data_IF_037696317430
#
_entry.id   IF_037696317430
#
_cell.length_a   1.000
_cell.length_b   1.000
_cell.length_c   1.000
_cell.angle_alpha   90.00
_cell.angle_beta   90.00
_cell.angle_gamma   90.00
#
_symmetry.space_group_name_H-M   'P 1'
#
loop_
_entity.id
_entity.type
_entity.pdbx_description
1 polymer ?
#
# COMPACT_ATOMS: atom_id res chain seq x y z
N UNK A 1 7.65 -8.09 3.79
CA UNK A 1 7.55 -8.97 2.02
C UNK A 1 6.79 -9.93 2.07
N UNK A 2 7.40 -11.23 2.50
CA UNK A 2 6.61 -12.49 1.64
C UNK A 2 5.36 -12.79 1.90
N UNK A 3 4.40 -12.22 3.18
CA UNK A 3 3.24 -12.03 3.15
C UNK A 3 2.47 -11.00 2.72
N UNK A 4 3.39 -10.15 2.27
CA UNK A 4 2.59 -9.14 1.30
C UNK A 4 2.66 -9.67 -0.04
N UNK A 5 3.38 -10.16 -0.77
CA UNK A 5 3.60 -10.86 -1.69
C UNK A 5 2.66 -11.91 -2.02
N UNK A 6 2.39 -12.90 -1.12
CA UNK A 6 1.09 -13.84 -0.94
C UNK A 6 -0.14 -13.48 -0.93
N UNK A 7 0.02 -12.19 -0.44
CA UNK A 7 -1.44 -11.47 -0.35
C UNK A 7 -1.46 -11.09 -1.75
N UNK A 8 -0.99 -10.79 -2.44
CA UNK A 8 -0.60 -9.98 -3.33
C UNK A 8 -1.05 -11.16 -4.59
N UNK A 9 -0.68 -11.95 -4.32
CA UNK A 9 -1.03 -13.04 -5.48
C UNK A 9 -2.42 -13.92 -5.39
N UNK A 10 -2.39 -13.85 -3.92
CA UNK A 10 -4.11 -14.25 -3.50
C UNK A 10 -5.52 -13.29 -4.15
N UNK A 11 -5.31 -12.09 -4.59
CA UNK A 11 -5.95 -10.80 -4.70
C UNK A 11 -5.76 -11.07 -6.06
N UNK A 12 -4.70 -11.48 -6.95
CA UNK A 12 -4.34 -11.34 -8.65
C UNK A 12 -5.51 -12.55 -8.68
N UNK A 13 -5.04 -13.60 -8.10
CA UNK A 13 -6.13 -15.03 -8.46
C UNK A 13 -7.54 -15.02 -8.09
N UNK A 14 -7.81 -14.20 -7.28
CA UNK A 14 -9.54 -14.41 -6.95
C UNK A 14 -10.22 -13.10 -8.11
N UNK A 15 -9.26 -12.28 -8.67
CA UNK A 15 -9.78 -10.49 -8.99
C UNK A 15 -10.43 -11.38 -10.35
N UNK A 16 -11.30 -10.11 -10.48
CA UNK A 16 -11.72 -10.44 -12.06
C UNK A 16 -11.30 -9.99 -12.80
N UNK A 17 -11.60 -10.45 -14.56
CA UNK A 17 -11.00 -10.84 -15.53
C UNK A 17 -10.21 -9.21 -15.64
N UNK A 18 -11.56 -8.38 -16.08
CA UNK A 18 -11.37 -7.00 -15.69
C UNK A 18 -9.75 -6.14 -14.86
N UNK A 19 -9.73 -6.51 -14.04
CA UNK A 19 -8.44 -6.38 -12.99
C UNK A 19 -7.42 -6.93 -13.46
N UNK A 20 -7.30 -8.45 -13.98
CA UNK A 20 -6.36 -9.06 -14.21
C UNK A 20 -5.71 -8.57 -15.49
N UNK A 21 -6.44 -8.03 -16.20
CA UNK A 21 -6.32 -6.94 -17.69
C UNK A 21 -5.62 -6.34 -17.48
N UNK A 22 -5.97 -5.41 -16.45
CA UNK A 22 -5.26 -4.04 -16.00
C UNK A 22 -4.31 -4.12 -15.43
N UNK A 23 -3.88 -5.37 -14.50
CA UNK A 23 -2.57 -6.00 -13.97
C UNK A 23 -1.81 -6.44 -14.94
N UNK A 24 -1.72 -7.44 -16.31
CA UNK A 24 -1.19 -7.45 -17.64
C UNK A 24 -0.72 -6.18 -18.16
N UNK A 25 -1.52 -5.29 -18.24
CA UNK A 25 -1.36 -3.88 -19.01
C UNK A 25 -0.14 -3.10 -18.15
N UNK A 26 -0.21 -3.04 -17.07
CA UNK A 26 0.71 -2.34 -16.16
C UNK A 26 2.17 -2.88 -16.30
N UNK A 27 2.00 -4.62 -16.33
CA UNK A 27 3.38 -5.46 -16.50
C UNK A 27 3.72 -4.97 -17.85
N UNK A 28 3.09 -5.02 -19.03
CA UNK A 28 3.60 -4.19 -20.47
C UNK A 28 3.72 -2.73 -20.28
N UNK A 29 3.35 -1.98 -19.51
CA UNK A 29 3.57 -0.97 -19.28
C UNK A 29 4.90 -0.69 -18.67
N UNK A 30 5.63 -1.40 -17.81
CA UNK A 30 6.99 -1.25 -17.44
C UNK A 30 7.67 -2.41 -18.17
N UNK A 31 7.42 -3.15 -18.47
CA UNK A 31 8.68 -4.32 -19.63
C UNK A 31 9.05 -3.02 -20.51
N UNK A 32 9.79 -2.97 -20.88
CA UNK A 32 9.85 -2.11 -22.19
C UNK A 32 10.57 -2.09 -23.32
N UNK A 33 11.38 -3.28 -22.96
CA UNK A 33 12.01 -4.18 -24.01
C UNK A 33 11.20 -5.43 -24.55
N UNK A 34 10.01 -5.96 -23.61
CA UNK A 34 9.46 -7.30 -24.01
C UNK A 34 9.94 -8.51 -23.64
N UNK A 35 11.10 -8.65 -22.88
CA UNK A 35 11.99 -9.55 -22.68
C UNK A 35 11.19 -10.49 -21.55
N UNK A 36 9.76 -10.40 -21.22
CA UNK A 36 9.04 -10.65 -20.05
C UNK A 36 9.01 -10.85 -18.73
N UNK A 37 10.31 -10.12 -18.32
CA UNK A 37 10.83 -9.68 -17.11
C UNK A 37 11.11 -8.13 -17.27
N UNK A 38 10.87 -7.58 -15.47
CA UNK A 38 11.15 -6.12 -15.47
C UNK A 38 12.92 -6.00 -14.92
N UNK A 39 13.90 -5.41 -15.35
CA UNK A 39 15.17 -5.16 -14.46
C UNK A 39 14.64 -4.12 -14.02
N UNK A 40 15.96 -3.55 -13.29
CA UNK A 40 15.37 -2.44 -12.58
C UNK A 40 15.73 -0.84 -13.25
N UNK A 41 16.35 -1.33 -14.17
CA UNK A 41 16.48 0.26 -15.25
C UNK A 41 14.82 0.59 -15.49
N UNK A 42 14.62 -0.36 -15.91
CA UNK A 42 12.64 0.26 -16.36
C UNK A 42 12.01 -0.08 -15.46
N UNK A 43 11.93 -0.56 -14.15
CA UNK A 43 11.80 -0.34 -13.02
C UNK A 43 11.86 0.99 -12.54
N UNK A 44 13.43 1.56 -12.67
CA UNK A 44 13.60 3.19 -11.79
C UNK A 44 12.96 3.92 -12.80
N UNK A 45 12.83 3.71 -14.44
CA UNK A 45 12.35 4.40 -15.12
C UNK A 45 10.61 4.77 -14.98
N UNK A 46 10.21 3.85 -14.71
CA UNK A 46 8.50 4.21 -15.01
C UNK A 46 8.33 4.64 -13.15
N UNK A 47 9.01 4.83 -12.19
CA UNK A 47 8.43 4.89 -11.10
C UNK A 47 8.79 6.09 -10.94
N UNK A 48 9.86 6.72 -11.60
CA UNK A 48 10.04 8.28 -11.80
C UNK A 48 8.82 9.17 -12.56
N UNK A 49 8.40 8.45 -13.93
CA UNK A 49 8.13 8.77 -14.91
C UNK A 49 6.40 8.99 -14.26
N UNK A 50 5.79 8.14 -13.58
CA UNK A 50 4.66 7.78 -12.65
C UNK A 50 4.42 8.40 -11.49
N UNK A 51 5.50 9.42 -10.88
CA UNK A 51 5.76 9.59 -9.56
C UNK A 51 5.49 8.98 -7.94
N UNK A 52 6.22 7.93 -8.58
CA UNK A 52 6.10 6.84 -6.97
C UNK A 52 7.84 7.35 -6.88
N UNK A 53 8.12 8.49 -6.48
CA UNK A 53 9.33 8.63 -6.48
C UNK A 53 9.99 8.00 -4.87
N UNK A 54 9.18 7.70 -4.24
CA UNK A 54 9.63 6.92 -2.70
C UNK A 54 9.73 5.38 -2.83
N UNK A 55 8.97 4.74 -4.04
CA UNK A 55 9.73 3.65 -4.59
C UNK A 55 10.16 3.69 -5.85
N UNK A 56 10.72 4.75 -6.15
CA UNK A 56 12.25 4.76 -7.28
C UNK A 56 13.38 4.33 -6.27
N UNK A 57 13.79 3.10 -5.93
CA UNK A 57 15.17 3.13 -5.19
C UNK A 57 15.41 1.13 -5.40
N UNK A 58 16.43 1.08 -5.57
CA UNK A 58 16.97 -0.20 -5.78
C UNK A 58 16.98 -1.35 -4.32
N UNK A 59 16.56 -0.73 -2.78
CA UNK A 59 16.50 -0.77 -1.70
C UNK A 59 14.83 -1.57 -2.29
N UNK A 60 13.99 -0.91 -2.47
CA UNK A 60 12.52 -1.30 -2.78
C UNK A 60 12.52 -2.42 -3.91
N UNK A 61 13.04 -2.11 -4.95
CA UNK A 61 13.18 -2.96 -6.50
C UNK A 61 13.68 -4.65 -5.46
N UNK A 62 14.92 -4.30 -4.52
CA UNK A 62 15.06 -5.59 -4.17
C UNK A 62 14.41 -6.38 -3.26
N UNK A 63 13.54 -5.26 -2.80
CA UNK A 63 12.13 -6.11 -1.82
C UNK A 63 11.68 -6.93 -2.60
N UNK A 64 11.12 -6.95 -3.83
CA UNK A 64 10.57 -7.16 -4.74
C UNK A 64 11.27 -8.43 -5.41
N UNK A 65 12.33 -8.41 -5.73
CA UNK A 65 12.87 -9.50 -6.50
C UNK A 65 13.59 -10.54 -5.19
N UNK A 66 12.65 -11.43 -5.28
CA UNK A 66 12.76 -12.60 -4.49
C UNK A 66 13.48 -13.64 -4.27
N UNK A 67 13.42 -13.61 -5.29
CA UNK A 67 14.57 -15.03 -6.14
C UNK A 67 16.13 -14.55 -6.10
N UNK A 68 16.17 -13.36 -5.73
CA UNK A 68 17.68 -12.30 -6.11
C UNK A 68 18.10 -12.84 -8.19
N UNK A 69 16.98 -13.11 -8.78
CA UNK A 69 17.17 -12.97 -10.29
C UNK A 69 18.22 -11.62 -10.89
N UNK A 70 18.14 -10.24 -10.03
CA UNK A 70 18.08 -8.96 -10.70
C UNK A 70 16.98 -8.61 -11.14
N UNK A 71 15.96 -9.24 -12.05
CA UNK A 71 15.31 -8.99 -12.42
C UNK A 71 13.17 -9.04 -11.65
N UNK A 72 12.27 -8.53 -11.65
CA UNK A 72 11.28 -8.69 -11.41
C UNK A 72 10.22 -9.27 -12.22
N UNK A 73 9.77 -10.73 -12.22
CA UNK A 73 8.91 -11.89 -12.98
C UNK A 73 7.48 -11.26 -12.70
N UNK A 74 6.39 -11.66 -13.41
CA UNK A 74 5.30 -11.58 -13.39
C UNK A 74 4.51 -11.43 -12.62
N UNK A 75 4.93 -11.87 -11.48
CA UNK A 75 4.53 -11.74 -9.99
C UNK A 75 5.20 -10.59 -8.97
N UNK A 76 6.27 -10.47 -8.96
CA UNK A 76 7.00 -9.74 -8.72
C UNK A 76 6.37 -8.29 -9.09
N UNK A 77 5.62 -8.12 -9.91
CA UNK A 77 5.44 -6.54 -10.80
C UNK A 77 4.24 -6.93 -10.33
N UNK A 78 2.91 -7.76 -10.16
CA UNK A 78 2.15 -8.15 -9.24
C UNK A 78 1.79 -7.45 -7.34
N UNK A 79 2.96 -7.96 -7.11
CA UNK A 79 2.95 -7.48 -5.88
C UNK A 79 3.34 -5.59 -5.92
N UNK A 80 4.36 -5.27 -6.73
CA UNK A 80 4.20 -3.58 -7.07
C UNK A 80 2.56 -3.22 -7.31
N UNK A 81 2.01 -3.85 -8.17
CA UNK A 81 0.66 -3.54 -8.82
C UNK A 81 -0.44 -3.41 -7.42
N UNK A 82 -0.66 -4.61 -6.68
CA UNK A 82 -1.20 -4.47 -5.03
C UNK A 82 -0.59 -3.50 -4.11
N UNK A 83 0.74 -3.09 -4.00
CA UNK A 83 0.81 -2.19 -3.41
C UNK A 83 0.89 -0.90 -3.61
N UNK A 84 0.62 -0.15 -5.02
CA UNK A 84 0.30 1.00 -5.29
C UNK A 84 -1.11 1.09 -5.21
N UNK A 85 -1.93 0.20 -5.62
CA UNK A 85 -3.84 0.01 -5.50
C UNK A 85 -4.36 -0.11 -4.36
N UNK A 86 -3.44 -0.83 -2.98
CA UNK A 86 -3.92 -0.80 -1.66
C UNK A 86 -3.54 0.58 -1.23
N UNK A 87 -2.94 1.60 -1.53
CA UNK A 87 -2.46 2.90 -1.17
C UNK A 87 -1.06 2.49 0.35
N UNK A 88 -0.23 1.41 0.11
CA UNK A 88 0.28 1.10 1.23
C UNK A 88 1.70 2.06 1.56
N UNK A 89 1.67 2.78 2.98
CA UNK A 89 1.97 3.72 3.19
C UNK A 89 3.75 3.51 3.14
N UNK A 90 4.61 4.47 3.62
CA UNK A 90 6.14 4.80 3.81
C UNK A 90 5.59 5.55 5.05
N UNK A 91 6.56 5.04 6.07
CA UNK A 91 6.80 5.47 7.61
C UNK A 91 7.79 6.77 7.07
N UNK A 92 6.65 7.80 7.89
CA UNK A 92 6.75 8.87 8.37
C UNK A 92 7.99 9.19 9.02
N UNK A 93 8.75 8.86 9.98
CA UNK A 93 10.25 8.62 10.15
C UNK A 93 11.19 8.75 10.07
N UNK A 94 11.14 7.27 9.52
CA UNK A 94 12.65 6.82 8.60
C UNK A 94 12.35 6.80 7.31
N UNK A 95 11.35 7.13 6.60
CA UNK A 95 10.73 7.12 4.85
C UNK A 95 11.26 5.62 4.21
N UNK A 96 11.19 4.38 5.27
CA UNK A 96 10.94 3.36 4.01
C UNK A 96 9.69 2.62 4.10
N UNK A 97 9.51 1.79 2.89
CA UNK A 97 8.30 1.27 2.99
C UNK A 97 7.81 0.16 3.85
N UNK A 98 6.17 0.43 4.37
CA UNK A 98 5.65 -0.60 5.62
C UNK A 98 5.04 -1.81 4.68
N UNK A 99 5.44 -2.79 4.71
CA UNK A 99 4.78 -3.67 4.30
C UNK A 99 3.53 -4.39 4.89
N UNK A 100 3.70 -4.21 5.99
CA UNK A 100 2.52 -4.62 7.52
C UNK A 100 2.19 -3.90 7.72
N UNK A 101 2.09 -4.26 9.58
CA UNK A 101 1.13 -3.81 10.49
C UNK A 101 1.89 -2.25 10.95
N UNK A 102 1.15 -0.98 10.63
CA UNK A 102 1.87 0.16 10.63
C UNK A 102 0.62 0.99 11.84
N UNK A 103 1.69 2.41 12.43
CA UNK A 103 0.67 2.93 13.53
C UNK A 103 0.32 4.14 12.54
N UNK A 104 -1.19 4.72 12.92
CA UNK A 104 -1.59 6.01 11.70
C UNK A 104 -2.40 6.91 13.10
N UNK A 105 -1.63 8.53 12.19
CA UNK A 105 -2.89 9.36 13.27
C UNK A 105 -4.58 9.10 13.04
N UNK A 106 -5.09 8.88 13.95
CA UNK A 106 -6.87 8.56 13.82
C UNK A 106 -7.00 10.06 13.02
N UNK A 107 -6.66 11.23 13.75
CA UNK A 107 -6.81 12.73 12.97
C UNK A 107 -6.46 13.03 11.72
N UNK A 108 -5.67 12.47 11.03
CA UNK A 108 -4.96 13.19 10.34
C UNK A 108 -5.45 12.15 9.24
N UNK A 109 -5.50 10.70 9.49
CA UNK A 109 -6.24 9.28 8.66
C UNK A 109 -8.06 10.09 8.34
N UNK A 110 -8.55 10.49 9.12
CA UNK A 110 -9.46 11.46 8.70
C UNK A 110 -9.79 12.60 8.05
N UNK A 111 -8.84 13.82 8.15
CA UNK A 111 -8.80 14.65 7.83
C UNK A 111 -7.88 15.50 6.62
N UNK A 112 -6.81 14.86 6.17
CA UNK A 112 -5.78 15.05 5.65
C UNK A 112 -5.88 14.28 4.52
N UNK A 113 -5.08 14.77 3.42
CA UNK A 113 -4.64 13.46 1.83
C UNK A 113 -3.89 12.82 2.03
N UNK A 114 -2.65 13.11 3.13
CA UNK A 114 -2.04 12.63 3.18
C UNK A 114 -1.96 12.39 4.91
N UNK A 115 -2.36 10.78 5.27
CA UNK A 115 -2.19 10.18 7.12
C UNK A 115 -0.79 10.09 7.14
N UNK A 116 -0.47 10.06 8.38
CA UNK A 116 0.71 10.07 9.09
C UNK A 116 1.16 8.92 9.28
N UNK A 117 1.63 7.67 8.36
CA UNK A 117 2.03 6.54 8.94
C UNK A 117 3.55 5.84 9.70
N UNK A 118 3.56 5.25 10.71
CA UNK A 118 4.82 5.02 11.20
C UNK A 118 5.09 3.43 11.38
N UNK A 119 6.09 3.20 11.00
CA UNK A 119 6.46 1.79 10.86
C UNK A 119 6.52 1.37 12.87
N UNK A 120 6.35 -0.11 13.56
CA UNK A 120 6.30 0.22 14.52
C UNK A 120 7.79 0.31 15.39
N UNK A 121 9.10 0.06 14.81
CA UNK A 121 10.59 0.86 15.33
C UNK A 121 10.23 2.50 15.88
N UNK A 122 9.43 3.02 14.39
CA UNK A 122 9.58 4.30 14.59
C UNK A 122 8.46 4.74 15.35
N UNK A 123 7.21 4.32 16.07
CA UNK A 123 6.28 4.31 16.61
C UNK A 123 7.26 3.97 18.29
N UNK A 124 7.40 2.92 18.18
CA UNK A 124 8.04 2.75 19.62
C UNK A 124 9.37 3.97 20.30
N UNK A 125 10.00 3.81 19.30
CA UNK A 125 10.97 4.77 19.66
C UNK A 125 11.12 5.86 20.05
N UNK A 126 9.89 6.33 19.69
CA UNK A 126 9.45 8.14 19.12
C UNK A 126 9.85 8.86 18.24
N UNK A 127 10.72 8.29 16.99
CA UNK A 127 11.58 8.85 15.72
C UNK A 127 11.14 9.58 15.10
N UNK A 128 9.69 10.77 15.68
CA UNK A 128 8.81 11.43 14.15
C UNK A 128 9.31 12.80 15.70
N UNK A 129 8.27 13.61 14.40
CA UNK A 129 7.78 14.81 15.38
C UNK A 129 6.25 14.96 14.97
N UNK A 130 5.55 14.58 15.52
CA UNK A 130 3.83 15.00 15.14
C UNK A 130 3.29 15.26 16.20
N UNK A 131 2.32 16.45 16.15
CA UNK A 131 1.53 16.79 17.21
C UNK A 131 0.19 16.42 17.12
N UNK A 132 -0.30 15.57 16.91
CA UNK A 132 -1.33 14.34 17.31
C UNK A 132 -0.77 13.62 18.08
N UNK A 133 -1.69 13.32 18.91
CA UNK A 133 -1.27 12.04 20.08
C UNK A 133 -2.03 10.94 19.85
N UNK A 134 -2.87 10.94 19.34
CA UNK A 134 -4.15 9.72 18.86
C UNK A 134 -3.60 8.83 17.43
N UNK A 135 -2.79 7.59 18.07
CA UNK A 135 -2.65 6.59 16.75
C UNK A 135 -3.03 5.33 17.02
N UNK A 136 -3.28 4.65 16.52
CA UNK A 136 -3.74 4.01 16.24
C UNK A 136 -3.47 2.67 14.92
N UNK A 137 -3.17 1.47 15.43
CA UNK A 137 -2.55 0.60 13.98
C UNK A 137 -3.41 0.26 13.52
N UNK A 138 -3.21 -0.38 12.43
CA UNK A 138 -4.51 -0.54 10.87
C UNK A 138 -5.46 -1.03 11.15
N UNK A 139 -5.48 -2.03 12.47
CA UNK A 139 -6.19 -3.13 12.73
C UNK A 139 -7.03 -2.21 13.84
N UNK A 140 -7.17 -1.87 14.58
CA UNK A 140 -7.71 -1.23 15.45
C UNK A 140 -8.50 -0.17 14.68
N UNK A 141 -7.63 0.70 13.96
CA UNK A 141 -8.26 1.99 12.89
C UNK A 141 -9.33 0.97 12.14
N UNK A 142 -9.69 -0.11 11.59
CA UNK A 142 -10.33 -0.43 10.59
C UNK A 142 -11.15 -0.79 11.33
N UNK A 143 -11.50 -0.83 13.14
CA UNK A 143 -12.65 -1.45 13.84
C UNK A 143 -12.96 -0.22 14.22
N UNK A 144 -12.50 0.60 14.38
CA UNK A 144 -13.09 2.03 14.72
C UNK A 144 -13.91 2.25 13.77
N UNK A 145 -13.83 2.19 12.17
CA UNK A 145 -14.11 2.38 11.16
C UNK A 145 -15.50 2.14 10.62
N UNK A 146 -15.49 0.40 11.18
CA UNK A 146 -16.49 -0.12 11.03
C UNK A 146 -17.66 0.34 12.14
N UNK A 147 -17.45 0.56 13.47
CA UNK A 147 -18.23 1.11 14.42
C UNK A 147 -18.74 1.94 13.98
N UNK A 148 -17.95 3.06 13.73
CA UNK A 148 -18.23 4.34 13.46
C UNK A 148 -19.48 4.31 11.47
N UNK A 149 -19.50 3.44 11.17
CA UNK A 149 -20.42 2.61 10.10
C UNK A 149 -21.47 2.21 10.55
N UNK A 150 -21.48 1.09 11.19
CA UNK A 150 -22.85 0.92 12.12
C UNK A 150 -23.36 1.83 13.18
N UNK A 151 -22.68 2.62 13.48
CA UNK A 151 -23.67 3.96 14.13
C UNK A 151 -24.49 4.31 13.04
N UNK A 152 -23.79 4.98 12.37
CA UNK A 152 -24.37 5.96 11.73
C UNK A 152 -25.55 5.39 10.41
N UNK A 153 -25.81 3.63 9.94
CA UNK A 153 -26.93 3.49 9.78
C UNK A 153 -27.86 3.20 10.71
N UNK A 154 -27.60 3.26 12.31
CA UNK A 154 -28.59 3.02 13.32
C UNK A 154 -29.09 4.26 12.78
N UNK A 155 -28.53 5.67 12.95
CA UNK A 155 -28.85 6.67 13.01
C UNK A 155 -29.90 6.99 12.03
N UNK A 156 -29.34 6.44 10.91
CA UNK A 156 -30.18 7.25 9.40
C UNK A 156 -31.53 6.03 9.50
N UNK A 157 -31.51 4.86 10.01
CA UNK A 157 -33.21 4.06 10.40
C UNK A 157 -33.94 4.61 10.95
N UNK A 158 -33.05 5.36 12.53
CA UNK A 158 -33.81 5.84 13.31
C UNK A 158 -34.97 7.39 12.94
N UNK A 159 -34.11 7.97 12.17
CA UNK A 159 -34.25 9.09 11.29
C UNK A 159 -35.69 8.72 10.23
N UNK A 160 -35.42 8.10 9.42
CA UNK A 160 -36.45 7.63 8.51
C UNK A 160 -37.59 6.91 8.64
N UNK A 161 -37.40 6.32 10.27
CA UNK A 161 -38.96 6.11 10.70
C UNK A 161 -39.72 6.77 11.83
N UNK A 162 -38.96 8.19 11.64
CA UNK A 162 -39.48 9.44 12.30
C UNK A 162 -40.10 10.11 11.31
N UNK A 163 -40.23 10.14 10.55
CA UNK A 163 -40.98 11.09 9.56
C UNK A 163 -42.52 10.37 8.80
#
# INVERSE_FOLDING_TARGET
MEELIKTANIYYKSSSPAIRDAAHKFFKEIDHDNDGKVCLHEFLGFMRDEGHAKMSSRHFFKSLDRNGSGTLDFMGVMALYYIIQSGRPFCYGCDDFIPGMYFTCSKCFQNSQNAICLCPECFANGTYTHEHKQFLDNYALLEVKRMQGIATHSIHQHKVKAL
#
